data_IF_168728048841
#
_entry.id   IF_168728048841
#
_cell.length_a   1.000
_cell.length_b   1.000
_cell.length_c   1.000
_cell.angle_alpha   90.00
_cell.angle_beta   90.00
_cell.angle_gamma   90.00
#
_symmetry.space_group_name_H-M   'P 1'
#
loop_
_entity.id
_entity.type
_entity.pdbx_description
1 polymer ?
#
# COMPACT_ATOMS: atom_id res chain seq x y z
N UNK A 1 20.04 -10.67 -21.28
CA UNK A 1 19.59 -8.99 -21.80
C UNK A 1 20.69 -8.22 -21.49
N UNK A 2 21.80 -7.83 -22.23
CA UNK A 2 23.23 -7.25 -21.59
C UNK A 2 23.00 -5.48 -21.68
N UNK A 3 21.84 -4.97 -22.22
CA UNK A 3 21.22 -3.81 -21.94
C UNK A 3 21.07 -2.71 -21.27
N UNK A 4 20.82 -3.43 -19.91
CA UNK A 4 20.38 -3.46 -18.51
C UNK A 4 21.13 -3.56 -17.85
N UNK A 5 22.16 -2.52 -17.29
CA UNK A 5 23.10 -2.71 -15.99
C UNK A 5 22.60 -3.15 -15.13
N UNK A 6 23.03 -4.25 -14.76
CA UNK A 6 22.58 -5.08 -13.55
C UNK A 6 23.23 -4.11 -12.17
N UNK A 7 22.46 -3.35 -11.74
CA UNK A 7 22.85 -2.56 -10.09
C UNK A 7 21.96 -3.61 -9.24
N UNK A 8 23.27 -4.51 -8.71
CA UNK A 8 22.77 -4.67 -7.56
C UNK A 8 22.34 -3.51 -6.57
N UNK A 9 21.20 -3.78 -6.51
CA UNK A 9 20.71 -3.03 -5.37
C UNK A 9 20.37 -3.58 -3.92
N UNK A 10 20.93 -3.08 -2.55
CA UNK A 10 20.72 -3.48 -1.61
C UNK A 10 18.90 -3.57 -1.39
N UNK A 11 18.90 -4.53 -0.54
CA UNK A 11 17.54 -5.17 -0.17
C UNK A 11 16.92 -4.32 0.28
N UNK A 12 15.63 -3.54 -0.50
CA UNK A 12 15.21 -2.27 0.61
C UNK A 12 14.20 -2.71 1.39
N UNK A 13 14.12 -2.22 2.81
CA UNK A 13 12.89 -3.10 3.73
C UNK A 13 11.38 -2.11 3.06
N UNK A 14 10.61 -3.12 3.03
CA UNK A 14 8.99 -2.45 2.48
C UNK A 14 8.65 -1.40 2.87
N UNK A 15 9.01 -1.13 4.34
CA UNK A 15 8.64 0.01 4.95
C UNK A 15 9.23 1.76 4.71
N UNK A 16 10.45 1.32 4.09
CA UNK A 16 11.63 2.50 3.77
C UNK A 16 11.04 3.31 2.37
N UNK A 17 11.32 4.56 2.32
CA UNK A 17 11.29 5.56 0.79
C UNK A 17 12.49 4.97 -0.08
N UNK A 18 12.00 4.97 -0.83
CA UNK A 18 13.24 4.54 -1.82
C UNK A 18 14.04 5.69 -2.04
N UNK A 19 15.43 5.45 -1.57
CA UNK A 19 16.18 7.04 -2.17
C UNK A 19 16.49 6.63 -3.63
N UNK A 20 16.27 7.36 -4.48
CA UNK A 20 16.77 8.36 -5.74
C UNK A 20 18.48 8.28 -6.11
N UNK A 21 18.66 7.59 -6.95
CA UNK A 21 20.04 7.67 -7.41
C UNK A 21 19.81 9.14 -8.35
N UNK A 22 21.09 10.10 -7.58
CA UNK A 22 21.11 11.17 -8.19
C UNK A 22 22.07 11.00 -9.51
N UNK A 23 21.29 10.71 -10.42
CA UNK A 23 21.71 10.27 -12.04
C UNK A 23 22.27 11.70 -12.85
N UNK A 24 22.78 12.33 -13.58
CA UNK A 24 22.98 13.21 -13.99
C UNK A 24 21.77 14.06 -15.23
N UNK A 25 21.80 12.95 -16.07
CA UNK A 25 21.09 12.29 -17.12
C UNK A 25 20.63 10.87 -17.49
N UNK A 26 19.54 10.58 -17.17
CA UNK A 26 19.58 9.01 -17.24
C UNK A 26 17.99 9.54 -18.60
N UNK A 27 17.49 8.27 -19.29
CA UNK A 27 16.21 8.02 -20.02
C UNK A 27 15.83 6.62 -19.39
N UNK A 28 15.24 6.58 -18.19
CA UNK A 28 14.50 5.57 -17.91
C UNK A 28 13.08 5.17 -17.82
N UNK A 29 11.90 4.29 -18.06
CA UNK A 29 10.65 3.93 -17.69
C UNK A 29 10.40 4.71 -16.11
N UNK A 30 9.28 5.17 -16.30
CA UNK A 30 8.87 5.61 -14.95
C UNK A 30 9.00 4.61 -13.74
N UNK A 31 9.06 4.56 -12.91
CA UNK A 31 9.33 2.89 -11.94
C UNK A 31 8.44 3.56 -10.68
N UNK A 32 7.31 2.89 -10.49
CA UNK A 32 6.36 2.51 -9.58
C UNK A 32 6.97 1.67 -8.54
N UNK A 33 6.51 1.80 -7.34
CA UNK A 33 7.31 0.66 -5.73
C UNK A 33 6.49 -0.43 -5.93
N UNK A 34 4.58 0.11 -5.82
CA UNK A 34 4.01 -1.44 -6.27
C UNK A 34 2.81 -1.09 -6.77
N UNK A 35 2.42 -1.88 -7.71
CA UNK A 35 0.69 -1.75 -7.58
C UNK A 35 0.04 -2.27 -6.64
N UNK A 36 -0.72 -1.59 -6.31
CA UNK A 36 -1.83 -2.23 -4.76
C UNK A 36 -3.52 -2.55 -5.19
N UNK A 37 -3.55 -3.48 -5.08
CA UNK A 37 -5.16 -4.20 -5.91
C UNK A 37 -5.85 -4.59 -4.43
N UNK A 38 -7.40 -3.48 -4.79
CA UNK A 38 -8.49 -4.40 -3.77
C UNK A 38 -9.16 -5.69 -4.46
N UNK A 39 -9.33 -6.60 -4.07
CA UNK A 39 -9.60 -8.07 -4.62
C UNK A 39 -10.59 -8.23 -3.32
N UNK A 40 -11.88 -8.64 -4.28
CA UNK A 40 -12.91 -9.03 -3.94
C UNK A 40 -13.07 -10.88 -3.23
N UNK A 41 -13.47 -11.62 -2.22
CA UNK A 41 -13.47 -13.36 -1.87
C UNK A 41 -13.28 -13.72 -2.90
N UNK A 42 -13.76 -13.41 -4.14
CA UNK A 42 -13.60 -14.33 -5.39
C UNK A 42 -12.71 -14.22 -6.31
N UNK A 43 -11.73 -13.23 -5.73
CA UNK A 43 -10.19 -13.06 -6.93
C UNK A 43 -10.84 -12.06 -7.84
N UNK A 44 -11.78 -11.10 -7.63
CA UNK A 44 -12.49 -9.52 -8.93
C UNK A 44 -11.82 -9.16 -8.25
N UNK A 45 -10.49 -8.16 -9.33
CA UNK A 45 -10.15 -6.96 -8.96
C UNK A 45 -11.24 -5.94 -9.16
N UNK A 46 -11.53 -5.00 -7.70
CA UNK A 46 -12.46 -3.98 -7.67
C UNK A 46 -11.82 -2.44 -7.50
N UNK A 47 -10.65 -2.08 -7.38
CA UNK A 47 -9.92 -0.85 -7.60
C UNK A 47 -8.50 -1.62 -7.42
N UNK A 48 -7.79 0.00 -7.99
CA UNK A 48 -6.17 -0.96 -8.31
C UNK A 48 -5.90 0.63 -8.29
N UNK A 49 -4.37 0.59 -7.41
CA UNK A 49 -3.50 1.95 -7.41
C UNK A 49 -2.01 2.02 -8.04
N UNK A 50 -1.16 2.84 -8.31
CA UNK A 50 -0.07 2.99 -8.38
C UNK A 50 0.63 3.50 -7.00
N UNK A 51 1.44 2.72 -6.55
CA UNK A 51 2.19 3.65 -4.97
C UNK A 51 3.64 4.09 -5.97
N UNK A 52 4.36 4.82 -6.23
CA UNK A 52 5.33 5.45 -7.08
C UNK A 52 6.47 5.54 -6.08
N UNK A 53 6.51 5.36 -4.47
CA UNK A 53 7.38 5.74 -3.70
C UNK A 53 7.63 4.89 -2.80
N UNK A 54 6.57 4.16 -2.06
CA UNK A 54 5.77 4.07 -1.32
C UNK A 54 4.97 3.10 -1.06
N UNK A 55 5.02 2.06 -0.19
CA UNK A 55 2.96 1.76 0.14
C UNK A 55 3.29 2.04 1.61
N UNK A 56 2.94 3.66 2.06
CA UNK A 56 2.62 4.17 3.36
C UNK A 56 1.07 3.72 3.83
N UNK A 57 1.58 3.60 5.35
CA UNK A 57 -0.09 3.42 6.06
C UNK A 57 -0.88 4.88 5.80
N UNK A 58 -0.64 5.79 5.31
CA UNK A 58 -1.29 6.81 5.05
C UNK A 58 -1.82 6.75 3.59
N UNK A 59 -1.04 6.68 2.80
CA UNK A 59 -1.32 6.09 1.17
C UNK A 59 -2.47 5.33 1.03
N UNK A 60 -2.34 4.41 1.79
CA UNK A 60 -3.13 3.02 1.72
C UNK A 60 -4.52 3.75 2.35
N UNK A 61 -4.46 4.32 3.29
CA UNK A 61 -6.06 4.90 3.51
C UNK A 61 -6.41 5.85 3.19
N UNK A 62 -5.82 6.70 2.62
CA UNK A 62 -6.28 8.21 1.61
C UNK A 62 -6.57 7.22 0.47
N UNK A 63 -5.81 6.24 -0.01
CA UNK A 63 -6.45 5.12 -1.40
C UNK A 63 -7.98 4.08 -0.89
N UNK A 64 -7.83 3.57 0.25
CA UNK A 64 -9.40 2.98 0.62
C UNK A 64 -10.63 4.13 1.30
N UNK A 65 -10.15 5.26 1.53
CA UNK A 65 -10.93 6.58 2.02
C UNK A 65 -11.93 6.52 0.17
N UNK A 66 -10.58 6.72 -0.88
CA UNK A 66 -11.49 7.14 -1.77
C UNK A 66 -12.29 5.97 -2.53
N UNK A 67 -11.82 5.05 -2.33
CA UNK A 67 -12.47 3.71 -3.03
C UNK A 67 -13.52 3.21 -2.17
N UNK A 68 -14.00 3.28 -1.03
CA UNK A 68 -14.80 3.18 0.05
C UNK A 68 -15.72 4.88 0.91
N UNK A 69 -16.05 5.77 0.18
CA UNK A 69 -16.05 7.61 0.67
C UNK A 69 -17.29 6.95 1.75
N UNK A 70 -18.73 6.47 1.26
CA UNK A 70 -19.44 6.20 2.01
C UNK A 70 -19.98 4.86 3.48
N UNK A 71 -20.40 4.88 4.59
CA UNK A 71 -20.10 3.59 5.51
C UNK A 71 -20.46 2.55 4.92
N UNK A 72 -21.98 2.48 3.83
CA UNK A 72 -22.64 1.62 3.03
C UNK A 72 -21.20 0.84 2.16
N UNK A 73 -20.68 1.73 1.29
CA UNK A 73 -19.82 1.12 1.01
C UNK A 73 -18.42 0.23 1.39
N UNK A 74 -18.77 0.73 2.59
CA UNK A 74 -17.04 -0.51 2.91
C UNK A 74 -17.11 -1.83 3.19
N UNK A 75 -16.07 -2.19 3.08
CA UNK A 75 -16.62 -3.78 3.39
C UNK A 75 -16.28 -4.07 5.26
N UNK A 76 -17.22 -5.06 5.85
CA UNK A 76 -16.52 -5.46 7.27
C UNK A 76 -15.55 -5.86 7.41
N UNK A 77 -14.47 -6.48 6.48
CA UNK A 77 -13.66 -7.18 6.60
C UNK A 77 -12.51 -6.77 5.28
N UNK A 78 -11.13 -6.13 5.66
CA UNK A 78 -9.73 -5.64 4.78
C UNK A 78 -8.67 -6.27 5.43
N UNK A 79 -8.47 -7.26 4.81
CA UNK A 79 -7.30 -8.10 4.68
C UNK A 79 -5.97 -7.68 3.68
N UNK A 80 -4.99 -6.98 4.93
CA UNK A 80 -3.75 -6.47 4.36
C UNK A 80 -2.46 -6.98 4.72
N UNK A 81 -1.53 -6.75 4.16
CA UNK A 81 -0.11 -7.60 4.81
C UNK A 81 -0.05 -6.16 5.96
N UNK A 82 0.17 -5.52 5.82
CA UNK A 82 0.75 -3.78 6.75
C UNK A 82 -0.89 -3.95 7.60
N UNK A 83 -1.71 -4.66 7.97
CA UNK A 83 -2.86 -3.94 8.68
C UNK A 83 -2.88 -3.51 10.15
N UNK A 84 -1.80 -4.25 10.62
CA UNK A 84 -1.09 -3.27 11.71
C UNK A 84 -0.56 -2.21 11.90
N UNK A 85 0.26 -1.69 11.06
CA UNK A 85 0.60 -0.21 10.96
C UNK A 85 -0.81 0.62 9.99
N UNK A 86 -1.09 0.28 9.35
CA UNK A 86 -2.34 0.82 8.82
C UNK A 86 -3.24 0.99 9.68
N UNK A 87 -3.57 0.47 10.83
CA UNK A 87 -4.31 0.62 11.73
C UNK A 87 -4.09 1.66 12.98
N UNK A 88 -2.91 1.33 13.22
CA UNK A 88 -1.67 2.46 14.38
C UNK A 88 -1.89 3.60 13.47
N UNK A 89 -1.46 3.97 12.19
CA UNK A 89 -2.31 5.53 11.52
C UNK A 89 -3.19 6.07 11.68
N UNK A 90 -4.26 4.96 12.01
CA UNK A 90 -5.46 5.37 11.73
C UNK A 90 -6.21 5.78 13.36
N UNK A 91 -5.53 5.02 14.02
CA UNK A 91 -6.21 5.53 15.50
C UNK A 91 -5.40 7.19 15.78
N UNK A 92 -3.79 7.26 14.90
CA UNK A 92 -3.01 8.20 15.73
C UNK A 92 -3.75 9.48 14.43
N UNK A 93 -4.37 9.22 13.01
CA UNK A 93 -5.33 10.55 12.81
C UNK A 93 -5.85 11.03 12.98
N UNK A 94 -7.04 9.69 13.65
CA UNK A 94 -8.43 9.94 14.18
C UNK A 94 -9.44 9.25 13.30
N UNK A 95 -8.92 8.64 12.39
CA UNK A 95 -10.06 8.03 11.18
C UNK A 95 -10.50 6.65 11.49
N UNK A 96 -9.94 6.18 12.70
CA UNK A 96 -10.12 4.98 13.02
C UNK A 96 -11.35 5.11 13.88
N UNK A 97 -11.75 6.34 14.64
CA UNK A 97 -12.80 6.23 15.50
C UNK A 97 -13.94 7.13 14.38
N UNK A 98 -13.67 7.73 13.56
CA UNK A 98 -14.58 8.69 12.95
C UNK A 98 -15.33 7.66 11.34
N UNK A 99 -13.87 6.91 10.94
CA UNK A 99 -14.37 6.24 9.37
C UNK A 99 -14.60 4.86 10.03
N UNK A 100 -13.09 3.98 10.36
CA UNK A 100 -13.24 2.98 10.14
C UNK A 100 -13.66 1.99 11.18
N UNK A 101 -13.81 2.48 12.78
CA UNK A 101 -14.36 1.17 13.54
C UNK A 101 -15.86 0.81 13.63
N UNK A 102 -16.60 1.98 12.95
CA UNK A 102 -18.20 1.13 12.69
C UNK A 102 -17.86 -0.09 11.72
N UNK A 103 -17.79 0.33 11.07
CA UNK A 103 -17.87 -0.25 9.59
C UNK A 103 -17.28 -1.49 8.97
N UNK A 104 -15.62 -1.42 9.70
CA UNK A 104 -14.51 -2.43 8.96
C UNK A 104 -13.82 -2.59 9.97
N UNK A 105 -13.51 -3.83 9.69
CA UNK A 105 -11.95 -4.73 11.34
C UNK A 105 -10.64 -4.83 9.70
N UNK A 106 -9.78 -4.03 10.35
CA UNK A 106 -8.60 -4.63 9.77
C UNK A 106 -7.74 -6.41 10.49
N UNK A 107 -7.75 -6.66 9.16
CA UNK A 107 -6.91 -8.17 9.52
C UNK A 107 -5.65 -8.16 8.97
N UNK A 108 -4.48 -8.43 9.52
CA UNK A 108 -3.23 -8.78 9.06
C UNK A 108 -3.38 -10.12 8.63
N UNK A 109 -2.53 -10.06 6.84
CA UNK A 109 -2.58 -11.41 6.59
C UNK A 109 -1.92 -12.25 6.67
N UNK A 110 -1.93 -13.59 6.54
CA UNK A 110 -1.03 -14.50 7.22
C UNK A 110 0.50 -14.91 6.71
N UNK A 111 0.68 -14.40 5.55
CA UNK A 111 1.80 -14.26 4.70
C UNK A 111 2.60 -13.17 5.34
N UNK A 112 2.32 -12.40 6.42
CA UNK A 112 3.11 -11.56 7.07
C UNK A 112 4.03 -11.66 7.13
N UNK A 113 5.08 -12.34 6.25
CA UNK A 113 6.61 -12.94 6.45
C UNK A 113 7.37 -11.60 6.81
N UNK A 114 7.73 -12.08 8.57
CA UNK A 114 8.77 -11.53 8.85
C UNK A 114 9.72 -11.46 8.22
N UNK A 115 10.04 -10.09 7.50
CA UNK A 115 11.49 -9.67 6.83
C UNK A 115 12.24 -8.69 7.75
#
# INVERSE_FOLDING_TARGET
MPWQPSTERPVQPHDQPTSEPKLKHYFSPSRFYCVETITTPCGVVIAWTKFDKAESPTNILNWLESVFPTEESRPDYICIDKACLVLRTAIANGSWEWIWKKTSRFIVDSYHYIK
#
